data_IF_519247099488
#
_entry.id   IF_519247099488
#
_cell.length_a   1.000
_cell.length_b   1.000
_cell.length_c   1.000
_cell.angle_alpha   90.00
_cell.angle_beta   90.00
_cell.angle_gamma   90.00
#
_symmetry.space_group_name_H-M   'P 1'
#
loop_
_entity.id
_entity.type
_entity.pdbx_description
1 polymer ?
#
# COMPACT_ATOMS: atom_id res chain seq x y z
N UNK A 1 -2.43 -9.38 11.61
CA UNK A 1 -1.69 -7.96 12.26
C UNK A 1 -1.00 -8.26 13.34
N UNK A 2 -1.91 -9.54 13.71
CA UNK A 2 -1.44 -9.70 15.36
C UNK A 2 -0.52 -10.80 15.73
N UNK A 3 0.16 -11.22 14.27
CA UNK A 3 1.15 -12.24 14.36
C UNK A 3 2.72 -12.01 14.80
N UNK A 4 2.99 -12.34 15.40
CA UNK A 4 4.69 -12.47 16.50
C UNK A 4 5.64 -12.78 14.94
N UNK A 5 6.52 -11.56 14.97
CA UNK A 5 7.97 -11.47 13.47
C UNK A 5 8.90 -10.94 14.88
N UNK A 6 9.61 -12.16 15.29
CA UNK A 6 11.06 -11.70 16.41
C UNK A 6 10.29 -10.77 17.54
N UNK A 7 9.58 -10.93 17.87
CA UNK A 7 9.10 -10.63 19.49
C UNK A 7 8.35 -9.06 18.88
N UNK A 8 7.87 -8.91 17.76
CA UNK A 8 7.16 -7.76 17.68
C UNK A 8 5.99 -8.32 16.73
N UNK A 9 4.36 -7.64 16.94
CA UNK A 9 3.54 -7.84 16.10
C UNK A 9 3.31 -7.12 14.70
N UNK A 10 3.28 -7.91 13.84
CA UNK A 10 3.60 -7.07 12.51
C UNK A 10 2.51 -5.67 12.46
N UNK A 11 1.23 -5.28 13.07
CA UNK A 11 0.94 -4.33 13.32
C UNK A 11 1.94 -3.37 14.07
N UNK A 12 2.22 -3.54 15.13
CA UNK A 12 3.49 -2.80 15.77
C UNK A 12 4.51 -2.63 14.70
N UNK A 13 5.24 -3.48 13.80
CA UNK A 13 6.41 -3.36 13.11
C UNK A 13 6.03 -1.99 12.10
N UNK A 14 4.84 -2.23 11.72
CA UNK A 14 4.71 -1.38 10.02
C UNK A 14 4.29 -0.31 10.87
N UNK A 15 3.85 0.13 12.32
CA UNK A 15 3.39 1.05 12.82
C UNK A 15 4.94 2.21 13.14
N UNK A 16 5.83 1.16 13.66
CA UNK A 16 6.96 1.91 14.38
C UNK A 16 7.79 2.66 13.47
N UNK A 17 7.55 1.37 12.06
CA UNK A 17 8.37 1.91 10.42
C UNK A 17 7.64 3.42 10.00
N UNK A 18 6.29 3.40 10.25
CA UNK A 18 5.31 4.48 9.71
C UNK A 18 5.88 5.65 10.59
N UNK A 19 6.03 5.40 11.90
CA UNK A 19 6.48 6.86 12.90
C UNK A 19 8.13 7.22 12.49
N UNK A 20 9.02 6.34 11.79
CA UNK A 20 9.90 7.00 11.29
C UNK A 20 10.27 7.88 10.11
N UNK A 21 9.18 7.73 9.16
CA UNK A 21 8.82 8.79 8.25
C UNK A 21 8.14 10.12 8.58
N UNK A 22 6.83 9.91 9.36
CA UNK A 22 5.97 11.29 9.55
C UNK A 22 5.54 10.69 11.39
N UNK A 23 5.39 11.82 12.35
CA UNK A 23 5.09 11.77 13.67
C UNK A 23 3.16 11.85 13.45
N UNK A 24 2.70 12.12 12.14
CA UNK A 24 1.34 11.79 11.83
C UNK A 24 0.83 10.59 11.38
N UNK A 25 1.29 9.31 11.58
CA UNK A 25 1.33 7.89 11.73
C UNK A 25 0.39 7.60 12.52
N UNK A 26 -0.79 6.96 11.93
CA UNK A 26 -2.20 6.44 12.95
C UNK A 26 -2.58 4.86 12.50
N UNK A 27 -2.89 4.21 12.95
CA UNK A 27 -3.67 3.24 12.40
C UNK A 27 -5.09 3.12 12.51
N UNK A 28 -5.02 2.38 11.13
CA UNK A 28 -7.01 2.11 10.70
C UNK A 28 -7.26 0.89 11.06
N UNK A 29 -8.24 0.43 11.89
CA UNK A 29 -8.61 -0.98 12.26
C UNK A 29 -10.19 -1.42 12.62
N UNK A 30 -11.04 -2.58 11.98
CA UNK A 30 -12.30 -2.64 12.26
C UNK A 30 -12.39 -3.63 13.85
N UNK A 31 -10.96 -3.88 14.38
CA UNK A 31 -10.91 -5.16 15.02
C UNK A 31 -10.22 -4.38 16.42
N UNK A 32 -11.61 -4.93 17.26
CA UNK A 32 -11.32 -4.78 19.02
C UNK A 32 -10.48 -5.88 19.27
N UNK A 33 -9.97 -6.50 18.88
CA UNK A 33 -8.30 -6.96 19.08
C UNK A 33 -7.09 -6.36 18.84
N UNK A 34 -7.14 -6.02 17.61
CA UNK A 34 -6.18 -5.33 17.11
C UNK A 34 -6.33 -3.84 18.06
N UNK A 35 -7.40 -2.91 17.92
CA UNK A 35 -7.39 -2.13 19.05
C UNK A 35 -6.78 -1.78 20.61
N UNK A 36 -7.37 -2.98 20.83
CA UNK A 36 -6.44 -3.47 22.42
C UNK A 36 -5.05 -3.68 22.62
N UNK A 37 -4.52 -4.52 21.09
CA UNK A 37 -3.44 -4.94 21.27
C UNK A 37 -2.78 -2.91 20.91
N UNK A 38 -2.78 -2.54 19.61
CA UNK A 38 -2.25 -1.23 20.02
C UNK A 38 -2.14 -0.27 20.74
N UNK A 39 -3.30 -0.40 21.74
CA UNK A 39 -3.16 1.05 22.78
C UNK A 39 -2.37 0.40 23.46
N UNK A 40 -1.93 -0.89 23.68
CA UNK A 40 -0.57 -0.93 24.83
C UNK A 40 0.82 -0.32 24.09
N UNK A 41 0.87 0.19 23.20
CA UNK A 41 1.95 1.05 22.35
C UNK A 41 2.25 2.12 21.63
N UNK A 42 0.30 2.61 21.68
CA UNK A 42 0.38 3.69 20.65
C UNK A 42 -1.10 3.97 21.30
N UNK A 43 -1.36 5.25 21.46
CA UNK A 43 -2.72 6.33 21.15
C UNK A 43 -3.27 6.45 19.53
N UNK A 44 -2.64 6.40 18.62
CA UNK A 44 -2.65 6.55 17.47
C UNK A 44 -3.38 5.43 16.72
N UNK A 45 -4.52 5.25 16.96
CA UNK A 45 -5.16 4.30 16.50
C UNK A 45 -6.96 4.61 16.49
N UNK A 46 -7.69 4.45 15.18
CA UNK A 46 -9.03 4.45 15.10
C UNK A 46 -9.51 3.58 14.41
N UNK A 47 -10.35 3.67 15.51
CA UNK A 47 -11.48 2.51 14.97
C UNK A 47 -12.48 2.67 14.06
N UNK A 48 -12.79 2.44 12.83
CA UNK A 48 -13.29 2.09 11.87
C UNK A 48 -14.53 1.03 11.55
N UNK A 49 -15.34 1.71 10.66
CA UNK A 49 -16.66 0.21 10.47
C UNK A 49 -16.24 -1.07 9.90
N UNK A 50 -16.74 -2.08 10.56
CA UNK A 50 -16.18 -3.27 9.77
C UNK A 50 -17.11 -3.37 8.50
N UNK A 51 -17.80 -2.75 8.06
CA UNK A 51 -18.25 -2.78 6.61
C UNK A 51 -17.53 -2.44 5.63
N UNK A 52 -16.76 -1.96 5.96
CA UNK A 52 -15.68 -0.94 4.62
C UNK A 52 -15.11 -2.27 3.30
N UNK A 53 -15.43 -2.52 2.13
CA UNK A 53 -14.99 -3.52 1.30
C UNK A 53 -13.73 -3.43 0.91
N UNK A 54 -12.85 -2.19 1.07
CA UNK A 54 -11.51 -1.78 0.57
C UNK A 54 -10.88 -1.09 1.55
N UNK A 55 -9.47 -0.75 1.73
CA UNK A 55 -8.77 -0.61 2.52
C UNK A 55 -8.56 1.08 2.11
N UNK A 56 -9.08 1.92 1.01
CA UNK A 56 -9.52 3.13 0.62
C UNK A 56 -10.71 4.02 1.09
N UNK A 57 -11.54 2.95 1.69
CA UNK A 57 -12.89 3.39 2.41
C UNK A 57 -12.40 3.65 3.57
N UNK A 58 -12.05 1.96 4.46
CA UNK A 58 -11.24 2.22 5.68
C UNK A 58 -9.90 4.26 5.97
N UNK A 59 -9.04 3.78 5.10
CA UNK A 59 -8.50 5.11 5.21
C UNK A 59 -9.22 6.62 5.29
N UNK A 60 -10.04 6.59 4.16
CA UNK A 60 -11.30 7.32 3.99
C UNK A 60 -11.63 8.04 5.56
N UNK A 61 -12.53 7.04 6.53
CA UNK A 61 -13.16 7.36 7.43
C UNK A 61 -12.11 7.54 8.33
N UNK A 62 -11.30 6.98 8.63
CA UNK A 62 -9.69 7.66 9.58
C UNK A 62 -9.47 9.05 9.50
N UNK A 63 -9.42 9.11 7.91
CA UNK A 63 -8.82 10.53 7.89
C UNK A 63 -10.03 11.56 7.46
N UNK A 64 -11.19 11.37 7.76
CA UNK A 64 -12.45 12.49 7.78
C UNK A 64 -12.69 11.87 9.37
N UNK A 65 -11.90 11.20 10.34
CA UNK A 65 -12.41 11.13 11.64
C UNK A 65 -10.94 12.28 12.21
N UNK A 66 -9.77 12.53 11.67
CA UNK A 66 -8.94 13.14 12.33
C UNK A 66 -9.39 15.07 11.22
N UNK A 67 -10.30 15.02 10.65
CA UNK A 67 -10.36 16.14 9.99
C UNK A 67 -9.24 16.77 9.21
N UNK A 68 -8.54 15.95 8.52
CA UNK A 68 -8.09 16.54 7.43
C UNK A 68 -8.25 17.47 6.21
N UNK A 69 -7.73 18.40 6.11
CA UNK A 69 -7.80 19.59 4.92
C UNK A 69 -8.28 18.93 3.66
N UNK A 70 -8.78 19.41 2.84
CA UNK A 70 -8.85 18.59 1.53
C UNK A 70 -7.42 18.61 0.47
N UNK A 71 -6.98 19.46 0.54
CA UNK A 71 -5.08 19.39 0.22
C UNK A 71 -4.41 18.69 1.01
N UNK A 72 -4.63 18.44 1.85
CA UNK A 72 -3.63 17.27 2.69
C UNK A 72 -3.68 15.73 2.04
N UNK A 73 -1.96 15.56 1.83
CA UNK A 73 -1.47 14.65 1.44
C UNK A 73 -1.78 12.88 2.08
N UNK A 74 -2.90 12.39 1.86
CA UNK A 74 -3.03 11.17 2.83
C UNK A 74 -2.59 9.99 2.26
N UNK A 75 -1.44 9.21 2.82
CA UNK A 75 -0.67 7.92 2.33
C UNK A 75 -1.14 6.78 3.45
N UNK A 76 -1.55 5.85 2.38
CA UNK A 76 -2.01 4.33 2.63
C UNK A 76 -1.15 3.29 2.58
N UNK A 77 -0.66 3.28 3.90
CA UNK A 77 0.91 2.28 3.86
C UNK A 77 -0.22 0.72 4.47
N UNK A 78 0.11 -0.19 3.65
CA UNK A 78 -0.50 -1.28 4.25
C UNK A 78 -0.45 -2.09 5.18
N UNK A 79 -1.13 -2.51 6.13
CA UNK A 79 -0.77 -3.66 7.08
C UNK A 79 -0.19 -4.67 7.40
N UNK A 80 0.57 -4.85 6.30
CA UNK A 80 1.08 -5.81 5.63
C UNK A 80 2.64 -5.76 5.34
N UNK A 81 3.01 -4.50 4.95
CA UNK A 81 3.91 -4.11 4.78
C UNK A 81 5.35 -3.78 5.41
N UNK A 82 5.95 -4.12 6.49
CA UNK A 82 6.32 -4.09 7.75
C UNK A 82 7.87 -3.72 7.44
N UNK A 83 8.65 -3.74 6.11
CA UNK A 83 9.74 -3.21 5.21
C UNK A 83 9.75 -2.25 4.49
N UNK A 84 8.69 -1.31 4.48
CA UNK A 84 8.80 0.02 3.55
C UNK A 84 9.65 1.03 3.81
N UNK A 85 10.68 1.16 2.74
CA UNK A 85 11.49 1.72 3.04
C UNK A 85 11.12 3.48 3.40
N UNK A 86 12.19 3.94 4.18
CA UNK A 86 11.78 5.55 4.25
C UNK A 86 12.08 5.90 2.74
N UNK A 87 13.24 5.62 2.73
CA UNK A 87 13.39 6.42 1.13
C UNK A 87 12.29 6.18 0.17
N UNK A 88 11.44 4.98 -0.33
CA UNK A 88 10.81 5.10 -1.01
C UNK A 88 9.41 6.30 -0.29
N UNK A 89 9.28 6.12 0.56
CA UNK A 89 7.97 7.25 0.88
C UNK A 89 8.44 8.32 0.96
N UNK A 90 9.52 9.08 0.87
CA UNK A 90 10.09 10.01 0.87
C UNK A 90 10.18 10.54 -0.62
N UNK A 91 10.44 9.85 -1.86
CA UNK A 91 10.32 9.78 -3.13
C UNK A 91 8.87 9.89 -3.22
N UNK A 92 8.29 8.86 -3.47
CA UNK A 92 6.93 9.22 -3.64
C UNK A 92 6.06 10.24 -3.36
N UNK A 93 6.41 10.57 -2.26
CA UNK A 93 5.89 12.72 -1.91
C UNK A 93 6.25 13.35 -2.62
N UNK A 94 7.87 13.16 -2.59
CA UNK A 94 8.55 14.26 -3.79
C UNK A 94 7.74 13.80 -5.40
N UNK A 95 7.56 13.08 -5.70
CA UNK A 95 7.11 12.28 -6.80
C UNK A 95 5.59 12.97 -6.99
N UNK A 96 5.10 12.88 -6.36
CA UNK A 96 3.57 13.59 -6.06
C UNK A 96 2.95 15.00 -6.26
N UNK A 97 4.31 15.71 -5.75
CA UNK A 97 4.47 16.85 -5.68
C UNK A 97 4.84 17.55 -7.48
N UNK A 98 5.62 16.75 -7.68
CA UNK A 98 6.52 17.40 -9.24
C UNK A 98 5.46 17.08 -10.83
N UNK A 99 4.85 16.19 -10.21
CA UNK A 99 3.97 14.80 -11.39
C UNK A 99 2.40 15.92 -10.99
N UNK A 100 1.48 15.45 -12.29
CA UNK A 100 0.41 15.78 -12.34
C UNK A 100 -0.83 14.47 -11.82
N UNK A 101 -0.89 13.77 -11.13
CA UNK A 101 -1.66 12.93 -10.83
C UNK A 101 -2.79 12.73 -9.81
N UNK A 102 -4.02 12.19 -10.09
CA UNK A 102 -5.22 12.05 -8.70
C UNK A 102 -4.25 11.06 -7.66
N UNK A 103 -3.60 9.92 -7.98
CA UNK A 103 -3.25 8.86 -7.18
C UNK A 103 -1.76 8.81 -7.66
N UNK A 104 -0.86 8.48 -5.99
CA UNK A 104 0.51 7.79 -6.37
C UNK A 104 0.23 6.65 -6.01
N UNK A 105 1.49 5.46 -6.54
CA UNK A 105 1.64 4.35 -5.70
C UNK A 105 2.83 4.10 -6.20
N UNK A 106 3.93 2.80 -5.77
CA UNK A 106 4.77 2.32 -6.25
C UNK A 106 5.60 1.28 -6.60
N UNK A 107 6.23 1.43 -7.57
CA UNK A 107 6.95 -0.19 -8.49
C UNK A 107 8.16 -0.22 -8.40
N UNK A 108 8.42 -1.81 -8.61
CA UNK A 108 9.56 -2.04 -8.45
C UNK A 108 10.10 -2.72 -9.75
N UNK A 109 11.68 -3.24 -10.27
CA UNK A 109 11.55 -4.41 -10.87
C UNK A 109 11.38 -5.46 -10.54
N UNK A 110 11.16 -6.37 -11.72
CA UNK A 110 10.50 -7.63 -11.87
C UNK A 110 12.11 -8.49 -10.95
N UNK A 111 12.68 -8.82 -10.42
CA UNK A 111 14.05 -9.56 -9.85
C UNK A 111 13.73 -11.03 -9.80
N UNK A 112 12.55 -11.77 -10.03
CA UNK A 112 12.81 -12.99 -10.62
C UNK A 112 11.59 -13.42 -11.49
N UNK A 113 11.65 -13.64 -12.53
CA UNK A 113 10.95 -14.12 -13.88
C UNK A 113 9.22 -15.39 -13.11
N UNK A 114 9.62 -15.81 -11.98
CA UNK A 114 8.77 -16.36 -11.62
C UNK A 114 7.42 -15.81 -10.61
N UNK A 115 7.79 -14.32 -10.28
CA UNK A 115 6.83 -13.48 -10.05
C UNK A 115 6.01 -13.07 -11.31
N UNK A 116 6.03 -12.97 -12.55
CA UNK A 116 5.42 -12.76 -13.69
C UNK A 116 4.11 -13.84 -13.54
N UNK A 117 4.52 -15.00 -13.13
CA UNK A 117 3.28 -15.93 -12.92
C UNK A 117 2.70 -16.23 -11.98
N UNK A 118 3.26 -15.74 -10.73
CA UNK A 118 3.11 -15.79 -9.44
C UNK A 118 1.77 -14.48 -9.45
N UNK A 119 0.33 -15.14 -9.02
CA UNK A 119 -0.74 -14.18 -9.08
C UNK A 119 -0.81 -13.45 -7.57
N UNK A 120 0.27 -13.78 -6.84
CA UNK A 120 0.26 -13.00 -5.12
C UNK A 120 1.17 -11.82 -5.36
N UNK A 121 2.40 -12.03 -6.16
CA UNK A 121 3.02 -10.78 -6.79
C UNK A 121 1.91 -9.76 -8.13
N UNK A 122 1.80 -8.88 -8.30
CA UNK A 122 0.64 -7.79 -8.67
C UNK A 122 1.59 -7.03 -9.39
N UNK A 123 1.11 -6.97 -10.78
CA UNK A 123 2.40 -6.97 -11.81
C UNK A 123 1.94 -5.24 -12.16
N UNK A 124 2.60 -3.85 -12.87
CA UNK A 124 1.69 -3.19 -12.99
C UNK A 124 2.07 -2.75 -14.93
N UNK A 125 1.74 -2.42 -15.70
CA UNK A 125 2.55 -1.81 -17.06
C UNK A 125 2.05 -0.58 -16.83
N UNK A 126 3.00 0.55 -17.15
CA UNK A 126 3.22 1.76 -17.43
C UNK A 126 3.43 2.31 -18.20
N UNK A 127 3.33 3.95 -18.75
CA UNK A 127 3.41 4.46 -20.14
C UNK A 127 4.54 4.90 -19.56
N UNK A 128 5.37 5.41 -20.85
CA UNK A 128 7.14 6.31 -20.70
C UNK A 128 6.82 6.95 -19.87
N UNK A 129 6.25 8.12 -19.26
CA UNK A 129 5.69 9.42 -18.11
C UNK A 129 5.12 8.16 -16.74
N UNK A 130 5.79 7.27 -16.60
CA UNK A 130 5.57 6.27 -15.26
C UNK A 130 4.17 6.84 -14.59
N UNK A 131 3.20 6.49 -15.76
CA UNK A 131 1.47 6.17 -15.73
C UNK A 131 1.06 5.03 -15.72
N UNK A 132 0.54 4.20 -14.87
CA UNK A 132 0.08 2.78 -14.74
C UNK A 132 -1.47 2.99 -16.10
N UNK A 133 -0.75 1.90 -16.93
CA UNK A 133 -1.77 1.65 -17.81
C UNK A 133 -2.42 0.50 -17.41
N UNK A 134 -1.99 -0.48 -16.89
CA UNK A 134 -3.52 -1.55 -15.91
C UNK A 134 -2.25 -2.00 -15.23
N UNK A 135 -3.12 -3.36 -14.41
CA UNK A 135 -2.40 -3.79 -13.06
C UNK A 135 -2.99 -5.46 -13.50
N UNK A 136 -2.25 -6.33 -12.77
CA UNK A 136 -2.30 -7.85 -13.37
C UNK A 136 -1.84 -8.63 -12.69
N UNK A 137 -2.70 -9.33 -12.03
CA UNK A 137 -2.21 -10.64 -11.32
C UNK A 137 -1.86 -11.69 -12.18
N UNK A 138 -2.03 -12.21 -13.90
CA UNK A 138 -1.44 -12.84 -14.67
C UNK A 138 -1.39 -12.17 -15.60
N UNK A 139 -0.31 -11.42 -16.25
CA UNK A 139 0.60 -11.09 -16.96
C UNK A 139 0.01 -11.97 -18.60
N UNK A 140 -0.85 -10.87 -19.19
CA UNK A 140 -1.56 -11.37 -20.58
C UNK A 140 -0.92 -11.68 -21.87
N UNK A 141 0.78 -10.65 -21.64
CA UNK A 141 1.77 -10.53 -22.65
C UNK A 141 3.06 -10.73 -21.85
N UNK A 142 3.81 -12.14 -22.21
CA UNK A 142 4.90 -11.88 -21.77
C UNK A 142 6.04 -10.89 -22.40
N UNK A 143 6.03 -10.22 -23.51
CA UNK A 143 6.58 -9.66 -23.95
C UNK A 143 6.57 -7.99 -23.67
N UNK A 144 6.15 -7.70 -22.65
CA UNK A 144 5.88 -6.47 -22.16
C UNK A 144 6.68 -5.90 -20.61
N UNK A 145 6.97 -4.93 -20.74
CA UNK A 145 8.27 -4.07 -19.28
C UNK A 145 6.89 -4.15 -18.31
N UNK A 146 6.62 -5.15 -17.31
CA UNK A 146 6.25 -5.47 -16.00
C UNK A 146 6.88 -5.54 -15.67
N UNK A 147 6.27 -4.14 -14.00
CA UNK A 147 7.63 -3.48 -12.71
C UNK A 147 6.11 -4.43 -11.83
N UNK A 148 6.88 -5.04 -10.71
CA UNK A 148 5.96 -5.70 -9.76
C UNK A 148 5.29 -4.16 -8.76
N UNK A 149 3.85 -4.18 -8.40
CA UNK A 149 3.41 -2.62 -7.77
C UNK A 149 4.03 -3.21 -6.05
N UNK A 150 4.03 -2.01 -5.58
CA UNK A 150 4.00 -2.13 -4.34
C UNK A 150 3.11 -1.63 -3.49
N UNK A 151 2.39 -2.05 -2.63
CA UNK A 151 1.25 -2.02 -1.90
C UNK A 151 1.07 -0.56 -1.26
N UNK A 152 1.72 0.62 -1.51
CA UNK A 152 1.53 2.01 -1.19
C UNK A 152 0.98 3.07 -2.04
N UNK A 153 0.10 3.80 -1.64
CA UNK A 153 -0.68 4.57 -2.50
C UNK A 153 -0.66 6.12 -1.61
N UNK A 154 -0.88 7.09 -2.12
CA UNK A 154 -1.02 8.68 -2.04
C UNK A 154 -1.97 9.14 -2.43
N UNK A 155 -2.90 9.82 -2.13
CA UNK A 155 -3.99 11.02 -2.50
C UNK A 155 -4.09 11.88 -2.02
N UNK A 156 -4.36 13.08 -2.18
CA UNK A 156 -5.36 14.32 -1.80
C UNK A 156 -6.85 13.75 -0.97
N UNK A 157 -6.92 14.50 0.42
CA UNK A 157 -8.08 14.10 0.88
C UNK A 157 -9.22 14.40 0.11
N UNK A 158 -9.34 15.88 -0.89
CA UNK A 158 -10.33 16.14 -2.05
C UNK A 158 -10.45 14.78 -2.85
N UNK A 159 -9.73 14.20 -3.12
CA UNK A 159 -9.07 13.13 -4.48
C UNK A 159 -10.00 11.74 -3.70
N UNK A 160 -9.50 11.18 -2.53
CA UNK A 160 -10.14 10.48 -1.61
C UNK A 160 -11.34 9.99 -1.15
N UNK A 161 -12.07 11.13 -0.87
CA UNK A 161 -13.39 11.74 -1.19
C UNK A 161 -14.30 11.76 -2.47
N UNK A 162 -13.58 11.51 -3.17
CA UNK A 162 -14.10 10.90 -4.98
C UNK A 162 -13.93 9.56 -4.76
N UNK A 163 -12.89 8.93 -4.94
CA UNK A 163 -12.35 7.71 -5.01
C UNK A 163 -13.29 6.60 -4.31
N UNK A 164 -13.81 6.94 -3.20
CA UNK A 164 -15.01 6.03 -2.02
C UNK A 164 -15.97 6.29 -2.47
N UNK A 165 -16.52 6.98 -3.64
CA UNK A 165 -17.84 7.03 -3.91
C UNK A 165 -18.23 6.27 -5.52
N UNK A 166 -17.15 5.85 -5.51
CA UNK A 166 -17.16 4.70 -7.02
C UNK A 166 -17.32 3.48 -6.88
N UNK A 167 -18.53 3.19 -7.43
CA UNK A 167 -18.89 1.78 -7.40
C UNK A 167 -17.80 0.57 -7.54
N UNK A 168 -17.41 -0.21 -7.10
CA UNK A 168 -17.06 -1.34 -7.74
C UNK A 168 -17.29 -1.73 -9.72
N UNK A 169 -15.86 -1.34 -10.38
CA UNK A 169 -16.06 -2.44 -11.58
C UNK A 169 -16.09 -3.46 -12.03
N UNK A 170 -16.69 -4.31 -12.98
CA UNK A 170 -16.43 -5.33 -13.30
C UNK A 170 -15.14 -6.07 -12.93
N UNK A 171 -14.02 -4.91 -14.05
CA UNK A 171 -12.47 -5.29 -14.12
C UNK A 171 -11.96 -5.34 -12.22
N UNK A 172 -11.87 -4.96 -11.68
CA UNK A 172 -11.17 -4.68 -10.33
C UNK A 172 -12.17 -6.28 -9.84
N UNK A 173 -13.63 -6.25 -9.85
CA UNK A 173 -14.33 -7.45 -9.20
C UNK A 173 -13.63 -8.82 -9.64
N UNK A 174 -13.52 -9.05 -10.88
CA UNK A 174 -12.78 -10.34 -11.36
C UNK A 174 -11.36 -10.51 -11.16
N UNK A 175 -10.57 -9.47 -11.32
CA UNK A 175 -9.13 -9.42 -10.82
C UNK A 175 -8.89 -9.11 -9.15
N UNK A 176 -10.05 -8.82 -8.09
CA UNK A 176 -9.47 -8.55 -6.82
C UNK A 176 -8.63 -7.80 -6.83
N UNK A 177 -8.25 -6.40 -7.57
CA UNK A 177 -7.55 -5.47 -7.34
C UNK A 177 -8.03 -3.91 -7.55
N UNK A 178 -8.41 -3.59 -6.23
CA UNK A 178 -9.16 -2.11 -5.89
C UNK A 178 -8.58 -0.88 -7.12
N UNK A 179 -7.50 -1.15 -7.40
CA UNK A 179 -7.20 0.28 -7.96
C UNK A 179 -7.21 0.27 -9.51
N UNK A 180 -7.51 -1.07 -10.28
CA UNK A 180 -8.41 -0.77 -11.25
C UNK A 180 -9.24 -0.54 -11.62
N UNK A 181 -10.22 0.06 -10.38
CA UNK A 181 -11.81 0.65 -10.13
C UNK A 181 -11.33 2.11 -10.62
N UNK A 182 -10.21 2.36 -9.74
CA UNK A 182 -9.71 4.13 -10.11
C UNK A 182 -9.22 4.46 -12.05
N UNK A 183 -8.19 3.33 -12.49
CA UNK A 183 -7.91 3.35 -13.54
C UNK A 183 -9.57 3.56 -14.68
N UNK A 184 -10.42 2.52 -14.61
CA UNK A 184 -11.67 2.18 -14.91
C UNK A 184 -12.22 3.42 -15.44
N UNK A 185 -12.39 4.47 -14.14
CA UNK A 185 -12.90 5.94 -14.03
C UNK A 185 -12.35 7.06 -14.30
N UNK A 186 -11.27 6.99 -14.95
CA UNK A 186 -10.52 7.33 -15.82
C UNK A 186 -9.47 8.35 -14.82
N UNK A 187 -9.38 8.18 -13.56
CA UNK A 187 -8.38 8.53 -11.87
C UNK A 187 -7.05 8.51 -12.97
N UNK A 188 -6.22 9.27 -12.87
CA UNK A 188 -4.34 8.99 -13.01
C UNK A 188 -3.64 8.24 -11.71
N UNK A 189 -2.92 7.54 -12.05
CA UNK A 189 -2.23 7.02 -11.34
C UNK A 189 -0.81 6.57 -11.63
N UNK A 190 0.07 7.66 -11.25
CA UNK A 190 1.68 7.71 -11.02
C UNK A 190 2.22 6.99 -10.10
N UNK A 191 3.61 5.93 -10.96
CA UNK A 191 3.66 5.11 -10.16
C UNK A 191 5.71 5.61 -9.81
N UNK A 192 5.70 5.61 -8.49
CA UNK A 192 7.12 5.87 -8.15
C UNK A 192 7.58 4.77 -8.79
N UNK A 193 8.85 4.31 -9.40
CA UNK A 193 9.80 3.40 -9.52
C UNK A 193 11.06 3.32 -8.79
N UNK A 194 11.02 2.72 -7.66
CA UNK A 194 12.21 2.69 -6.66
C UNK A 194 12.84 1.17 -7.04
N UNK A 195 14.61 1.37 -7.22
CA UNK A 195 15.27 0.31 -7.78
C UNK A 195 15.63 -0.30 -6.52
N UNK A 196 16.09 0.00 -5.50
CA UNK A 196 16.63 -0.76 -4.28
C UNK A 196 15.80 -2.27 -3.79
N UNK A 197 16.30 -2.44 -3.45
CA UNK A 197 15.64 -4.69 -3.03
C UNK A 197 14.93 -4.17 -1.80
N UNK A 198 13.26 -4.47 -1.85
CA UNK A 198 12.14 -4.55 -0.88
C UNK A 198 11.87 -5.71 -0.71
N UNK A 199 12.06 -6.10 0.51
CA UNK A 199 11.26 -7.23 0.95
C UNK A 199 9.17 -7.18 0.56
N UNK A 200 8.57 -8.42 0.03
CA UNK A 200 7.23 -8.52 -0.38
C UNK A 200 6.73 -8.60 1.46
N UNK A 201 5.19 -8.19 1.30
CA UNK A 201 4.67 -8.07 2.41
C UNK A 201 4.49 -9.20 2.93
N UNK A 202 3.59 -9.14 3.56
CA UNK A 202 3.51 -10.46 4.91
C UNK A 202 2.00 -10.84 4.83
N UNK A 203 1.86 -12.15 3.66
CA UNK A 203 0.78 -12.64 3.48
C UNK A 203 0.43 -13.98 3.78
N UNK A 204 1.52 -15.26 3.65
CA UNK A 204 1.54 -16.27 3.87
C UNK A 204 2.53 -16.41 4.98
N UNK A 205 2.37 -17.81 5.25
CA UNK A 205 3.26 -18.19 6.83
C UNK A 205 4.69 -18.01 5.99
N UNK A 206 5.29 -18.60 4.57
CA UNK A 206 6.76 -18.32 4.06
C UNK A 206 7.20 -16.85 3.86
N UNK A 207 6.24 -16.06 3.65
CA UNK A 207 6.13 -14.79 3.72
C UNK A 207 6.92 -14.26 5.10
N UNK A 208 6.24 -15.22 6.49
CA UNK A 208 6.99 -14.42 7.54
C UNK A 208 8.24 -15.36 8.04
N UNK A 209 8.40 -16.52 7.30
CA UNK A 209 9.85 -17.11 7.59
C UNK A 209 11.16 -16.74 6.72
N UNK A 210 10.64 -15.49 5.59
CA UNK A 210 10.80 -14.80 4.78
C UNK A 210 11.54 -13.51 5.61
N UNK A 211 10.62 -12.88 6.24
CA UNK A 211 10.62 -11.62 6.95
C UNK A 211 11.85 -11.78 8.12
N UNK A 212 11.90 -12.91 8.40
CA UNK A 212 12.46 -13.38 9.66
C UNK A 212 14.11 -13.42 9.56
N UNK A 213 13.78 -14.48 8.22
CA UNK A 213 15.41 -13.97 7.87
C UNK A 213 16.46 -13.03 7.27
N UNK A 214 15.21 -11.48 6.60
CA UNK A 214 15.46 -10.54 6.22
C UNK A 214 16.26 -10.05 7.73
N UNK A 215 15.08 -9.85 8.45
CA UNK A 215 15.47 -9.56 10.63
C UNK A 215 16.97 -9.42 10.67
N UNK A 216 17.20 -11.11 10.66
CA UNK A 216 18.44 -11.34 10.89
C UNK A 216 19.54 -10.92 10.20
N UNK A 217 19.42 -10.93 9.21
CA UNK A 217 20.65 -10.34 7.87
C UNK A 217 20.82 -8.94 8.07
N UNK A 218 20.22 -8.12 8.90
CA UNK A 218 20.31 -6.83 8.98
C UNK A 218 20.56 -6.14 10.89
N UNK A 219 20.80 -7.26 11.43
CA UNK A 219 20.70 -6.86 12.91
C UNK A 219 22.17 -6.74 13.45
N UNK A 220 23.67 -6.80 11.99
CA UNK A 220 24.79 -6.36 12.13
C UNK A 220 25.30 -4.72 12.19
#
# INVERSE_FOLDING_TARGET
PLIDINGMTLVERVFKNAITMTDKSFIATDSRKVLKHVKTFTQNVIMTSDCHISGTDRVFEAAEALKLDDDSLVINLQGDEPFMPKKLVTQLVADFYNNTCDVISACHPIDNINDLENPNCVKVLCDEKNYAINFYRKTPNDNADYLRHIGIYGYKMKTLKKLVKLEPTSNELVNKLEQLRFIDNNYSIYMTKYLSKIPSGIDTQEDVDSALNFLLSNED
#
